data_IF_050776605269
#
_entry.id   IF_050776605269
#
_cell.length_a   1.000
_cell.length_b   1.000
_cell.length_c   1.000
_cell.angle_alpha   90.00
_cell.angle_beta   90.00
_cell.angle_gamma   90.00
#
_symmetry.space_group_name_H-M   'P 1'
#
loop_
_entity.id
_entity.type
_entity.pdbx_description
1 polymer ?
#
# COMPACT_ATOMS: atom_id res chain seq x y z
N UNK A 1 -4.92 28.89 -19.40
CA UNK A 1 -4.08 28.74 -17.68
C UNK A 1 -3.27 28.22 -18.44
N UNK A 2 -1.75 28.62 -18.64
CA UNK A 2 -0.29 27.62 -18.61
C UNK A 2 0.09 26.87 -17.52
N UNK A 3 -0.20 27.48 -16.60
CA UNK A 3 0.33 27.12 -15.10
C UNK A 3 -0.59 25.87 -14.52
N UNK A 4 -2.05 25.60 -14.73
CA UNK A 4 -2.57 25.09 -14.37
C UNK A 4 -2.57 23.66 -15.50
N UNK A 5 -2.15 23.79 -16.49
CA UNK A 5 -1.87 22.65 -17.49
C UNK A 5 -0.35 21.92 -16.89
N UNK A 6 0.63 22.63 -16.30
CA UNK A 6 1.74 22.39 -15.72
C UNK A 6 1.58 21.18 -14.61
N UNK A 7 0.66 21.93 -13.50
CA UNK A 7 0.01 20.88 -12.69
C UNK A 7 -0.01 19.87 -12.55
N UNK A 8 -1.28 19.87 -13.68
CA UNK A 8 -1.72 18.41 -14.39
C UNK A 8 -0.92 18.06 -15.04
N UNK A 9 -0.09 17.97 -15.60
CA UNK A 9 1.21 17.21 -16.28
C UNK A 9 1.97 16.59 -15.08
N UNK A 10 2.30 17.20 -14.01
CA UNK A 10 3.53 16.61 -13.02
C UNK A 10 2.63 16.25 -11.95
N UNK A 11 1.23 15.90 -11.77
CA UNK A 11 0.96 15.02 -11.10
C UNK A 11 -0.23 14.12 -11.99
N UNK A 12 -0.06 13.88 -13.46
CA UNK A 12 -0.56 12.35 -13.68
C UNK A 12 0.16 11.02 -12.75
N UNK A 13 -0.77 10.10 -13.26
CA UNK A 13 -0.04 9.05 -12.87
C UNK A 13 0.92 8.13 -13.89
N UNK A 14 1.15 8.46 -14.93
CA UNK A 14 2.03 7.85 -15.48
C UNK A 14 3.23 9.82 -16.13
N UNK A 15 4.24 9.36 -15.77
CA UNK A 15 5.28 10.47 -15.89
C UNK A 15 6.16 9.75 -16.82
N UNK A 16 6.82 10.52 -17.93
CA UNK A 16 7.50 10.30 -19.04
C UNK A 16 8.86 11.25 -18.30
N UNK A 17 9.78 10.36 -18.31
CA UNK A 17 11.09 11.66 -18.33
C UNK A 17 11.48 12.46 -19.57
N UNK A 18 11.15 12.25 -20.35
CA UNK A 18 11.39 13.44 -21.59
C UNK A 18 10.07 14.64 -21.39
N UNK A 19 9.07 14.55 -21.23
CA UNK A 19 7.84 15.29 -20.85
C UNK A 19 8.36 15.94 -19.35
N UNK A 20 9.22 15.66 -18.49
CA UNK A 20 9.59 16.31 -17.58
C UNK A 20 10.58 17.09 -17.60
N UNK A 21 11.44 17.38 -19.11
CA UNK A 21 12.63 17.99 -19.23
C UNK A 21 11.87 19.19 -19.76
N UNK A 22 10.89 18.85 -20.92
CA UNK A 22 10.03 20.19 -21.27
C UNK A 22 9.25 20.72 -20.48
N UNK A 23 8.47 19.85 -19.71
CA UNK A 23 7.88 20.84 -18.15
C UNK A 23 8.94 21.76 -17.69
N UNK A 24 10.36 21.70 -17.57
CA UNK A 24 11.03 22.01 -16.72
C UNK A 24 11.33 23.39 -17.29
N UNK A 25 11.26 23.42 -18.87
CA UNK A 25 11.56 24.21 -19.63
C UNK A 25 10.07 25.35 -19.68
N UNK A 26 9.09 24.75 -19.60
CA UNK A 26 7.79 25.69 -19.40
C UNK A 26 7.06 26.48 -18.24
N UNK A 27 7.58 25.81 -17.43
CA UNK A 27 7.62 26.57 -16.02
C UNK A 27 8.16 27.58 -15.52
N UNK A 28 9.36 27.62 -16.08
CA UNK A 28 10.43 29.07 -15.90
C UNK A 28 9.56 30.37 -17.05
N UNK A 29 9.17 29.99 -17.82
CA UNK A 29 8.52 30.93 -19.19
C UNK A 29 7.06 31.17 -18.60
N UNK A 30 6.64 30.19 -17.61
CA UNK A 30 5.03 30.42 -17.92
C UNK A 30 5.19 31.58 -16.32
N UNK A 31 5.79 31.05 -15.36
CA UNK A 31 6.04 32.04 -14.23
C UNK A 31 6.54 33.39 -14.39
N UNK A 32 7.56 33.42 -15.76
CA UNK A 32 8.12 34.96 -15.86
C UNK A 32 6.57 35.87 -16.96
N UNK A 33 5.58 35.26 -17.13
CA UNK A 33 4.32 35.51 -17.85
C UNK A 33 3.36 36.25 -16.94
N UNK A 34 3.13 35.27 -15.38
CA UNK A 34 2.54 35.68 -14.68
C UNK A 34 3.01 37.05 -13.69
N UNK A 35 4.26 36.61 -13.85
CA UNK A 35 5.17 38.40 -13.35
C UNK A 35 5.04 39.27 -13.80
N UNK A 36 4.60 39.16 -15.00
CA UNK A 36 4.14 40.30 -15.94
C UNK A 36 2.55 40.98 -15.63
N UNK A 37 1.68 40.24 -15.14
CA UNK A 37 0.12 39.91 -15.02
C UNK A 37 -0.02 40.50 -13.06
N UNK A 38 0.55 39.82 -12.45
CA UNK A 38 0.65 39.77 -11.07
C UNK A 38 1.51 41.10 -10.22
N UNK A 39 1.06 41.48 -9.18
CA UNK A 39 1.83 42.59 -8.59
C UNK A 39 3.65 41.42 -7.74
N UNK A 40 4.50 42.20 -7.46
CA UNK A 40 5.65 41.54 -6.94
C UNK A 40 5.18 40.82 -5.50
N UNK A 41 4.07 41.37 -4.69
CA UNK A 41 3.54 40.47 -3.39
C UNK A 41 2.92 39.37 -3.83
N UNK A 42 2.61 39.02 -4.95
CA UNK A 42 2.17 37.52 -5.40
C UNK A 42 3.40 36.85 -5.53
N UNK A 43 4.09 36.60 -5.60
CA UNK A 43 5.30 35.81 -6.02
C UNK A 43 6.03 35.56 -4.51
N UNK A 44 5.42 34.59 -3.88
CA UNK A 44 5.47 33.84 -2.69
C UNK A 44 6.93 32.74 -3.11
N UNK A 45 7.28 32.68 -1.69
CA UNK A 45 8.48 31.10 -1.94
C UNK A 45 7.41 30.09 -3.01
N UNK A 46 6.04 30.02 -2.16
CA UNK A 46 5.31 28.63 -3.26
C UNK A 46 5.27 28.61 -4.15
N UNK A 47 5.17 29.74 -4.91
CA UNK A 47 5.37 29.86 -6.41
C UNK A 47 6.13 29.78 -6.82
N UNK A 48 7.50 30.02 -6.15
CA UNK A 48 8.74 29.69 -7.22
C UNK A 48 9.09 28.70 -6.85
N UNK A 49 8.41 27.63 -5.87
CA UNK A 49 9.29 26.10 -5.43
C UNK A 49 8.60 25.29 -7.14
N UNK A 50 7.24 26.04 -7.36
CA UNK A 50 7.25 25.42 -8.84
C UNK A 50 8.11 24.89 -9.74
N UNK A 51 9.20 25.69 -9.89
CA UNK A 51 10.38 25.17 -10.72
C UNK A 51 10.85 24.37 -10.65
N UNK A 52 11.26 23.74 -9.42
CA UNK A 52 11.97 22.91 -8.75
C UNK A 52 11.38 21.47 -8.65
N UNK A 53 9.63 21.74 -9.05
CA UNK A 53 8.85 19.92 -8.43
C UNK A 53 9.58 19.41 -10.04
N UNK A 54 9.52 19.85 -11.15
CA UNK A 54 9.38 18.86 -12.24
C UNK A 54 11.12 18.23 -12.48
N UNK A 55 12.28 18.94 -11.50
CA UNK A 55 13.37 18.26 -11.40
C UNK A 55 13.37 17.37 -10.16
N UNK A 56 12.22 17.47 -9.14
CA UNK A 56 12.39 16.49 -8.57
C UNK A 56 11.35 15.29 -8.56
N UNK A 57 10.50 15.52 -9.48
CA UNK A 57 10.06 14.24 -10.04
C UNK A 57 10.32 13.53 -11.09
N UNK A 58 11.82 14.19 -11.83
CA UNK A 58 12.84 13.51 -12.71
C UNK A 58 13.70 12.45 -11.27
N UNK A 59 13.85 12.93 -10.40
CA UNK A 59 14.71 11.95 -9.22
C UNK A 59 13.68 10.65 -8.74
N UNK A 60 12.59 11.53 -8.05
CA UNK A 60 11.87 11.03 -7.02
C UNK A 60 10.52 10.42 -7.73
N UNK A 61 10.71 10.07 -9.03
CA UNK A 61 9.53 9.67 -9.45
C UNK A 61 7.80 10.36 -9.57
N UNK A 62 6.78 9.76 -9.59
CA UNK A 62 5.37 10.58 -9.37
C UNK A 62 5.59 10.94 -8.14
N UNK A 63 4.67 12.69 -8.22
CA UNK A 63 4.25 13.33 -6.96
C UNK A 63 3.31 13.10 -6.10
N UNK A 64 2.23 12.05 -6.63
CA UNK A 64 1.48 11.14 -5.83
C UNK A 64 1.58 10.33 -4.69
N UNK A 65 3.38 9.63 -4.91
CA UNK A 65 3.41 8.90 -3.66
C UNK A 65 4.28 9.68 -2.50
N UNK A 66 4.86 11.18 -2.42
CA UNK A 66 5.53 11.76 -1.96
C UNK A 66 4.81 12.83 -1.15
N UNK A 67 3.04 12.88 -1.51
CA UNK A 67 2.36 13.29 -0.62
C UNK A 67 2.35 12.91 0.64
N UNK A 68 2.87 13.66 2.12
CA UNK A 68 1.87 13.20 3.38
C UNK A 68 0.52 12.83 3.63
N UNK A 69 -0.23 14.09 2.62
CA UNK A 69 -1.43 13.53 3.23
C UNK A 69 -2.52 12.51 2.98
N UNK A 70 -2.12 11.78 2.34
CA UNK A 70 -2.90 10.16 2.21
C UNK A 70 -2.65 9.68 3.61
N UNK A 71 -1.17 9.63 3.98
CA UNK A 71 -0.59 9.08 4.87
C UNK A 71 -0.97 9.44 6.20
N UNK A 72 -1.06 10.97 6.46
CA UNK A 72 -1.78 11.55 7.58
C UNK A 72 -2.73 10.97 7.62
N UNK A 73 -3.61 10.96 6.48
CA UNK A 73 -5.14 10.86 6.64
C UNK A 73 -5.71 8.78 6.75
N UNK A 74 -4.65 8.18 6.58
CA UNK A 74 -4.63 6.69 6.63
C UNK A 74 -4.45 6.69 8.58
N UNK A 75 -3.13 7.39 9.20
CA UNK A 75 -2.80 7.65 10.64
C UNK A 75 -4.16 8.30 11.54
N UNK A 76 -4.87 9.26 10.71
CA UNK A 76 -6.05 9.83 11.12
C UNK A 76 -6.75 8.76 11.54
N UNK A 77 -7.29 7.61 10.51
CA UNK A 77 -8.48 7.00 10.62
C UNK A 77 -8.02 5.94 11.39
N UNK A 78 -6.40 5.08 11.48
CA UNK A 78 -6.29 4.30 12.49
C UNK A 78 -6.40 4.87 13.74
N UNK A 79 -6.07 6.01 14.33
CA UNK A 79 -6.54 6.77 15.44
C UNK A 79 -7.57 6.71 15.72
N UNK A 80 -8.54 6.72 15.26
CA UNK A 80 -10.34 6.30 15.40
C UNK A 80 -10.22 5.02 15.94
N UNK A 81 -9.53 4.19 15.54
CA UNK A 81 -9.72 2.69 15.93
C UNK A 81 -8.90 2.35 17.23
N UNK A 82 -8.11 3.57 18.20
CA UNK A 82 -7.78 3.22 19.43
C UNK A 82 -8.83 3.55 20.58
N UNK A 83 -9.45 2.27 20.89
CA UNK A 83 -10.75 2.05 22.06
C UNK A 83 -9.61 1.79 23.42
N UNK A 84 -9.11 1.18 23.48
CA UNK A 84 -8.16 0.85 24.42
C UNK A 84 -6.37 1.53 24.45
N UNK A 85 -6.33 2.65 25.29
CA UNK A 85 -4.85 2.93 25.19
C UNK A 85 -3.70 2.28 26.10
N UNK A 86 -4.26 1.47 26.40
CA UNK A 86 -3.44 0.26 27.22
C UNK A 86 -2.63 -0.92 26.40
N UNK A 87 -3.52 -1.16 24.99
CA UNK A 87 -2.81 -1.58 23.60
C UNK A 87 -3.22 -1.40 22.46
N UNK A 88 -2.43 0.31 22.45
CA UNK A 88 -2.97 0.59 20.85
C UNK A 88 -3.15 -0.31 19.92
N UNK A 89 -2.19 -0.98 19.68
CA UNK A 89 -1.85 -2.01 18.54
C UNK A 89 -3.19 -2.51 18.30
N UNK A 90 -3.32 -3.44 19.46
CA UNK A 90 -4.36 -4.93 19.40
C UNK A 90 -5.94 -3.68 19.21
N UNK A 91 -6.11 -2.68 19.74
CA UNK A 91 -6.89 -1.86 19.68
C UNK A 91 -7.27 -1.72 18.21
N UNK A 92 -6.16 -0.81 17.36
CA UNK A 92 -6.08 -0.75 15.71
C UNK A 92 -6.22 -1.85 15.04
N UNK A 93 -5.42 -3.42 15.62
CA UNK A 93 -5.95 -4.60 15.03
C UNK A 93 -7.54 -5.03 15.17
N UNK A 94 -8.11 -5.09 15.95
CA UNK A 94 -9.03 -5.22 16.16
C UNK A 94 -10.41 -4.43 14.99
N UNK A 95 -9.92 -3.09 15.18
CA UNK A 95 -11.00 -2.13 14.48
C UNK A 95 -10.87 -2.37 13.19
N UNK A 96 -9.53 -2.31 12.63
CA UNK A 96 -9.11 -2.30 11.02
C UNK A 96 -9.98 -4.37 10.67
N UNK A 97 -9.88 -4.75 11.38
CA UNK A 97 -10.27 -6.55 11.22
C UNK A 97 -12.22 -6.11 11.06
N UNK A 98 -12.62 -5.40 11.71
CA UNK A 98 -13.77 -5.21 11.85
C UNK A 98 -14.80 -4.38 10.56
N UNK A 99 -13.54 -3.61 9.95
CA UNK A 99 -14.31 -2.76 8.91
C UNK A 99 -13.68 -3.55 7.60
N UNK A 100 -12.86 -4.45 7.92
CA UNK A 100 -12.20 -4.77 6.63
C UNK A 100 -13.22 -6.12 6.08
N UNK A 101 -13.60 -5.83 4.58
CA UNK A 101 -14.77 -6.24 3.75
C UNK A 101 -13.71 -8.07 3.80
N UNK A 102 -12.80 -8.41 3.89
CA UNK A 102 -11.92 -9.42 3.56
C UNK A 102 -12.07 -10.37 5.12
N UNK A 103 -12.75 -9.49 6.08
CA UNK A 103 -12.84 -10.34 7.39
C UNK A 103 -13.82 -11.71 7.32
N UNK A 104 -14.73 -11.43 6.38
CA UNK A 104 -15.56 -12.39 6.17
C UNK A 104 -14.83 -14.30 5.43
N UNK A 105 -13.79 -13.87 4.86
CA UNK A 105 -12.83 -15.03 4.07
C UNK A 105 -11.83 -15.60 5.27
N UNK A 106 -12.50 -15.02 6.49
CA UNK A 106 -11.31 -15.52 7.51
C UNK A 106 -11.51 -16.73 7.95
N UNK A 107 -10.87 -17.81 8.07
CA UNK A 107 -11.23 -18.79 9.06
C UNK A 107 -12.39 -18.71 10.01
N UNK A 108 -13.54 -19.52 10.37
CA UNK A 108 -14.20 -19.63 11.69
C UNK A 108 -13.85 -19.64 12.72
N UNK A 109 -12.39 -20.12 13.04
CA UNK A 109 -11.79 -19.98 13.95
C UNK A 109 -11.26 -18.46 14.91
N UNK A 110 -11.12 -17.67 13.75
CA UNK A 110 -10.75 -16.33 13.99
C UNK A 110 -12.28 -15.22 14.11
N UNK A 111 -12.47 -14.95 15.29
CA UNK A 111 -13.68 -14.58 15.73
C UNK A 111 -13.91 -13.12 15.45
N UNK A 112 -14.63 -12.70 13.60
CA UNK A 112 -14.69 -11.45 13.73
C UNK A 112 -16.17 -11.22 14.25
N UNK A 113 -16.36 -9.73 13.81
CA UNK A 113 -17.55 -9.42 14.04
C UNK A 113 -19.15 -10.31 12.87
N UNK A 114 -18.08 -10.59 11.88
CA UNK A 114 -19.23 -11.41 10.84
C UNK A 114 -19.62 -12.65 11.12
N UNK A 115 -18.20 -13.22 12.04
CA UNK A 115 -18.57 -14.52 12.42
C UNK A 115 -19.15 -15.15 13.37
N UNK A 116 -19.57 -13.99 14.04
CA UNK A 116 -20.37 -13.89 15.76
C UNK A 116 -21.41 -14.86 15.41
N UNK A 117 -21.29 -15.97 16.07
CA UNK A 117 -22.37 -16.93 16.30
C UNK A 117 -23.88 -15.93 17.32
N UNK A 118 -25.04 -15.97 16.52
CA UNK A 118 -26.27 -15.35 17.60
C UNK A 118 -26.24 -15.63 18.77
N UNK A 119 -26.42 -14.80 19.99
CA UNK A 119 -26.49 -15.24 22.03
C UNK A 119 -27.62 -15.60 21.72
N UNK A 120 -28.67 -16.66 20.89
CA UNK A 120 -29.74 -17.53 21.06
C UNK A 120 -29.35 -18.54 20.47
N UNK A 121 -28.18 -19.76 21.09
CA UNK A 121 -28.15 -21.26 20.54
C UNK A 121 -28.51 -21.53 22.09
N UNK A 122 -29.48 -22.39 22.81
CA UNK A 122 -29.57 -23.14 23.45
C UNK A 122 -29.02 -24.47 23.20
N UNK A 123 -27.72 -24.56 24.15
CA UNK A 123 -27.29 -26.07 24.04
C UNK A 123 -28.40 -26.97 24.63
N UNK A 124 -28.81 -28.02 24.06
CA UNK A 124 -29.56 -29.09 25.01
C UNK A 124 -29.21 -29.75 24.24
N UNK A 125 -27.95 -30.51 25.08
CA UNK A 125 -28.06 -32.25 24.96
C UNK A 125 -26.99 -33.06 23.93
N UNK A 126 -26.06 -33.57 24.87
CA UNK A 126 -25.27 -34.77 24.97
C UNK A 126 -25.15 -35.90 23.57
N UNK A 127 -23.72 -35.62 23.30
CA UNK A 127 -23.33 -37.14 22.40
C UNK A 127 -22.26 -37.00 22.16
N UNK A 128 -20.76 -37.99 22.26
CA UNK A 128 -20.66 -38.90 22.99
C UNK A 128 -19.00 -39.26 22.11
N UNK A 129 -18.58 -39.82 23.15
CA UNK A 129 -16.79 -40.47 23.16
C UNK A 129 -17.12 -41.20 21.28
N UNK A 130 -16.04 -40.90 21.14
CA UNK A 130 -15.41 -41.72 19.46
C UNK A 130 -13.89 -40.81 18.99
N UNK A 131 -13.43 -39.68 19.68
CA UNK A 131 -12.26 -38.68 18.43
C UNK A 131 -11.03 -39.31 19.54
N UNK A 132 -10.67 -39.84 20.73
CA UNK A 132 -9.44 -40.41 20.97
C UNK A 132 -8.60 -41.25 19.84
N UNK A 133 -8.95 -41.97 19.33
CA UNK A 133 -8.25 -43.51 18.42
C UNK A 133 -8.11 -43.34 17.16
N UNK A 134 -8.13 -41.99 16.85
CA UNK A 134 -7.51 -41.59 15.50
C UNK A 134 -6.83 -40.31 15.67
N UNK A 135 -6.28 -39.83 16.27
CA UNK A 135 -5.02 -38.78 16.66
C UNK A 135 -3.92 -39.39 17.29
N UNK A 136 -3.58 -41.01 17.76
CA UNK A 136 -2.68 -41.35 17.57
C UNK A 136 -2.12 -41.92 16.61
N UNK A 137 -2.30 -42.11 15.33
CA UNK A 137 -1.69 -42.78 14.21
C UNK A 137 -1.35 -41.39 13.42
N UNK A 138 -1.62 -40.53 13.57
CA UNK A 138 -1.56 -39.02 12.47
C UNK A 138 -0.14 -38.30 13.09
N UNK A 139 0.03 -38.73 14.24
CA UNK A 139 1.56 -38.43 14.94
C UNK A 139 2.95 -39.04 14.53
N UNK A 140 2.81 -40.06 13.80
CA UNK A 140 3.80 -40.61 13.19
C UNK A 140 4.20 -41.08 12.01
N UNK A 141 3.58 -40.04 11.04
CA UNK A 141 3.79 -40.21 9.92
C UNK A 141 4.77 -38.71 9.28
N UNK A 142 4.79 -37.63 9.68
CA UNK A 142 5.38 -36.96 9.57
C UNK A 142 6.54 -36.76 10.19
N UNK A 143 7.55 -37.00 8.63
CA UNK A 143 8.89 -37.16 9.40
C UNK A 143 9.62 -35.30 9.03
N UNK A 144 10.05 -34.60 9.98
CA UNK A 144 10.16 -33.30 9.98
C UNK A 144 11.14 -32.55 9.18
N UNK A 145 11.81 -33.52 8.28
CA UNK A 145 13.05 -33.00 7.36
C UNK A 145 11.99 -32.63 6.18
N UNK A 146 11.26 -33.46 5.59
CA UNK A 146 10.45 -33.32 4.24
C UNK A 146 10.01 -31.90 3.88
N UNK A 147 9.24 -31.19 4.91
CA UNK A 147 8.86 -29.87 4.54
C UNK A 147 9.32 -29.10 4.66
N UNK A 148 11.29 -29.07 4.71
CA UNK A 148 12.23 -28.04 4.57
C UNK A 148 13.09 -27.99 3.49
N UNK A 149 12.86 -29.31 2.56
CA UNK A 149 13.61 -28.96 0.94
C UNK A 149 12.34 -28.87 0.35
N UNK A 150 10.92 -28.99 0.64
CA UNK A 150 9.99 -28.16 -0.18
C UNK A 150 9.96 -26.70 -0.37
N UNK A 151 10.30 -26.30 1.03
CA UNK A 151 10.25 -24.67 1.16
C UNK A 151 11.27 -24.10 0.52
N UNK A 152 12.68 -24.90 0.76
CA UNK A 152 13.51 -24.60 0.17
C UNK A 152 13.63 -23.96 -1.49
N UNK A 153 13.03 -25.26 -2.27
CA UNK A 153 12.90 -25.47 -3.68
C UNK A 153 12.26 -24.59 -4.19
N UNK A 154 10.76 -24.17 -3.45
CA UNK A 154 10.28 -22.95 -3.56
C UNK A 154 10.51 -21.55 -3.47
N UNK A 155 11.71 -21.37 -2.14
CA UNK A 155 12.18 -19.85 -2.33
C UNK A 155 13.27 -19.80 -3.03
N UNK A 156 14.13 -21.03 -3.81
CA UNK A 156 15.04 -21.05 -4.80
C UNK A 156 14.18 -21.06 -6.14
N UNK A 157 13.16 -20.90 -6.69
CA UNK A 157 12.15 -21.06 -7.80
C UNK A 157 11.70 -19.53 -7.79
N UNK A 158 11.24 -18.81 -6.39
CA UNK A 158 11.40 -17.15 -6.50
C UNK A 158 12.25 -16.91 -6.53
N UNK A 159 13.59 -17.00 -6.54
CA UNK A 159 14.77 -16.12 -6.68
C UNK A 159 15.21 -16.12 -7.61
N UNK A 160 15.11 -17.09 -8.71
CA UNK A 160 15.09 -17.10 -10.23
C UNK A 160 14.32 -16.64 -10.92
N UNK A 161 13.27 -16.31 -10.33
CA UNK A 161 12.15 -15.51 -11.29
C UNK A 161 12.04 -14.10 -11.14
N UNK A 162 12.91 -13.91 -9.65
CA UNK A 162 13.02 -12.19 -9.38
C UNK A 162 14.68 -11.96 -10.49
N UNK A 163 15.43 -12.56 -10.39
CA UNK A 163 16.48 -12.10 -11.08
C UNK A 163 15.70 -12.03 -12.84
N UNK A 164 15.33 -13.17 -13.42
CA UNK A 164 14.89 -12.94 -14.62
C UNK A 164 13.61 -11.89 -15.03
N UNK A 165 12.84 -11.33 -13.84
CA UNK A 165 12.32 -9.95 -13.91
C UNK A 165 13.28 -8.39 -13.68
N UNK A 166 14.33 -8.82 -13.52
CA UNK A 166 14.98 -7.38 -13.26
C UNK A 166 16.42 -7.45 -14.62
N UNK A 167 16.26 -8.59 -14.97
CA UNK A 167 16.96 -8.50 -16.39
C UNK A 167 15.56 -8.11 -17.75
N UNK A 168 14.29 -8.30 -17.70
CA UNK A 168 13.67 -7.75 -18.19
C UNK A 168 12.91 -6.46 -17.89
N UNK A 169 13.29 -6.07 -16.66
CA UNK A 169 13.30 -4.10 -16.30
C UNK A 169 14.01 -3.25 -16.81
N UNK A 170 15.39 -3.57 -17.14
CA UNK A 170 16.73 -2.87 -17.69
C UNK A 170 16.02 -2.69 -19.38
N UNK A 171 15.62 -3.50 -20.23
CA UNK A 171 14.73 -3.48 -21.36
C UNK A 171 13.63 -2.32 -21.03
N UNK A 172 13.15 -2.30 -20.08
CA UNK A 172 11.89 -1.22 -20.16
C UNK A 172 11.56 0.16 -19.30
N UNK A 173 13.08 0.75 -19.50
CA UNK A 173 13.86 1.47 -19.16
C UNK A 173 12.73 3.02 -20.02
N UNK A 174 12.19 2.66 -20.39
CA UNK A 174 11.18 4.06 -21.14
C UNK A 174 9.62 4.64 -21.18
N UNK A 175 9.59 3.98 -19.45
CA UNK A 175 7.87 3.61 -18.84
C UNK A 175 8.24 3.69 -17.81
N UNK A 176 8.39 4.74 -16.77
CA UNK A 176 8.10 4.38 -15.31
C UNK A 176 6.74 4.37 -14.92
N UNK A 177 6.04 3.02 -14.77
CA UNK A 177 4.75 3.00 -13.96
C UNK A 177 5.09 1.82 -12.98
N UNK A 178 4.90 2.59 -11.68
CA UNK A 178 4.72 2.52 -10.25
C UNK A 178 3.51 1.32 -10.36
#
# INVERSE_FOLDING_TARGET
>A
MKLSRYYRQLCSKVLRPQDLVELENEIGKTLCDLERIFPPSFFDVMVHLSVHLALEAKIGGPVHYRWMYPIERYLSTLKSYVRNKRRPEGSIAEGYLNVFPFSLYLSDDIGSRHNRPSRNYDDGGCRGDQDQEMNDSILKSTDPDHQSEDLLQTLRSYSRTISELEELADDRNNVLVI
#
